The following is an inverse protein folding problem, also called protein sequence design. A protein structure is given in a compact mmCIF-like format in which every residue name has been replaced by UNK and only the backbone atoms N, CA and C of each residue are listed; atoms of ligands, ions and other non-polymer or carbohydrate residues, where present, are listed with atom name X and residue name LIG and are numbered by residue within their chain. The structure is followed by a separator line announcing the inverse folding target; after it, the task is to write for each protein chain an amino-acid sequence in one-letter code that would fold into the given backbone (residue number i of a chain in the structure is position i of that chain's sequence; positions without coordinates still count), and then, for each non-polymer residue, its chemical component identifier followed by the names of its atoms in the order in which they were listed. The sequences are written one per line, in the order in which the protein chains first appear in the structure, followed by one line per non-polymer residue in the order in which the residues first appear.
data_IF_919715783551
#
_entry.id   IF_919715783551
#
_cell.length_a   1.000
_cell.length_b   1.000
_cell.length_c   1.000
_cell.angle_alpha   90.00
_cell.angle_beta   90.00
_cell.angle_gamma   90.00
#
_symmetry.space_group_name_H-M   'P 1'
#
loop_
_entity.id
_entity.type
_entity.pdbx_description
1 polymer ?
#
# COMPACT_ATOMS: atom_id res chain seq x y z
N UNK A 1 7.18 -20.41 9.13
CA UNK A 1 7.08 -19.50 9.34
C UNK A 1 6.28 -18.30 9.13
N UNK A 2 5.31 -18.19 10.76
CA UNK A 2 4.17 -17.15 10.67
C UNK A 2 4.13 -16.09 9.88
N UNK A 3 3.26 -15.88 8.74
CA UNK A 3 2.91 -15.25 7.66
C UNK A 3 2.48 -13.60 9.03
N UNK A 4 1.80 -13.83 9.57
CA UNK A 4 1.37 -12.87 10.34
C UNK A 4 1.82 -11.63 11.18
N UNK A 5 3.15 -12.35 11.57
CA UNK A 5 4.30 -11.18 12.31
C UNK A 5 4.79 -10.46 11.51
N UNK A 6 4.98 -10.16 10.49
CA UNK A 6 5.67 -9.47 9.91
C UNK A 6 4.20 -7.69 9.83
N UNK A 7 3.15 -8.47 9.58
CA UNK A 7 2.28 -6.93 9.87
C UNK A 7 1.87 -6.45 11.27
N UNK A 8 1.59 -7.24 12.15
CA UNK A 8 1.74 -6.99 13.58
C UNK A 8 2.82 -6.24 14.10
N UNK A 9 4.07 -6.51 13.72
CA UNK A 9 5.22 -5.65 13.75
C UNK A 9 5.08 -4.39 13.40
N UNK A 10 5.05 -4.59 12.01
CA UNK A 10 5.17 -3.08 10.81
C UNK A 10 3.69 -1.93 11.66
N UNK A 11 3.12 -2.93 11.89
CA UNK A 11 1.67 -1.90 12.72
C UNK A 11 1.81 -1.29 13.66
N UNK A 12 2.61 -1.83 14.76
CA UNK A 12 3.18 -1.52 16.41
C UNK A 12 4.19 -0.73 15.80
N UNK A 13 5.20 -0.84 14.58
CA UNK A 13 5.92 -0.19 14.12
C UNK A 13 5.61 1.49 13.60
N UNK A 14 4.34 1.17 12.82
CA UNK A 14 3.89 2.15 12.11
C UNK A 14 2.70 3.97 13.38
N UNK A 15 2.69 2.70 14.86
CA UNK A 15 2.06 3.11 15.70
C UNK A 15 2.94 4.61 16.33
N UNK A 16 4.28 4.08 16.42
CA UNK A 16 4.90 5.17 17.08
C UNK A 16 5.22 6.28 15.98
N UNK A 17 4.92 6.45 14.69
CA UNK A 17 5.63 7.73 14.22
C UNK A 17 4.75 8.82 14.22
N UNK A 18 5.83 9.77 14.81
CA UNK A 18 4.96 11.79 14.74
C UNK A 18 5.31 12.01 13.14
N UNK A 19 6.05 11.54 12.10
CA UNK A 19 6.68 12.13 11.41
C UNK A 19 5.60 11.42 10.09
N UNK A 20 5.33 12.39 8.95
CA UNK A 20 4.08 12.29 7.97
C UNK A 20 5.05 11.54 6.91
N UNK A 21 6.14 11.58 6.66
CA UNK A 21 6.74 11.46 5.48
C UNK A 21 7.52 9.98 5.66
N UNK A 22 7.74 9.92 7.18
CA UNK A 22 8.16 8.44 7.28
C UNK A 22 6.53 7.34 7.00
N UNK A 23 5.30 7.91 7.95
CA UNK A 23 4.29 7.36 7.97
C UNK A 23 3.73 7.09 6.17
N UNK A 24 3.93 7.96 5.11
CA UNK A 24 4.17 8.00 3.76
C UNK A 24 4.78 6.70 3.14
N UNK A 25 5.87 6.77 3.27
CA UNK A 25 7.01 5.82 2.95
C UNK A 25 6.89 4.28 3.47
N UNK A 26 6.49 4.01 4.44
CA UNK A 26 6.26 2.77 5.66
C UNK A 26 5.11 1.71 4.89
N UNK A 27 4.48 2.91 4.64
CA UNK A 27 2.72 2.85 4.21
C UNK A 27 3.00 2.33 2.87
N UNK A 28 3.68 2.85 1.89
CA UNK A 28 3.70 2.48 0.72
C UNK A 28 5.14 1.73 0.47
N UNK A 29 5.92 1.04 1.44
CA UNK A 29 6.57 -0.50 1.23
C UNK A 29 5.61 -1.37 1.78
N UNK A 30 4.75 -1.16 2.68
CA UNK A 30 3.37 -2.23 2.93
C UNK A 30 2.48 -2.81 1.44
N UNK A 31 2.64 -1.92 0.79
CA UNK A 31 1.72 -2.11 -0.34
C UNK A 31 2.66 -2.58 -1.57
N UNK A 32 3.89 -2.25 -1.46
CA UNK A 32 4.80 -2.80 -2.46
C UNK A 32 5.54 -3.98 -2.26
N UNK A 33 5.54 -4.23 -0.85
CA UNK A 33 5.48 -5.73 -0.17
C UNK A 33 4.14 -6.50 -1.05
N UNK A 34 2.93 -6.27 -0.51
CA UNK A 34 1.75 -6.80 -1.43
C UNK A 34 2.51 -7.42 -2.34
N UNK A 35 2.72 -6.49 -3.27
CA UNK A 35 2.83 -6.59 -5.16
C UNK A 35 3.73 -7.46 -5.01
N UNK A 36 4.65 -7.56 -4.35
CA UNK A 36 6.08 -8.55 -4.26
C UNK A 36 5.42 -9.86 -4.39
N UNK A 37 4.93 -10.06 -3.07
CA UNK A 37 4.53 -11.71 -2.81
C UNK A 37 3.44 -11.94 -3.94
N UNK A 38 2.61 -11.16 -4.54
CA UNK A 38 1.65 -11.53 -5.66
C UNK A 38 2.86 -12.24 -7.04
N UNK A 39 3.47 -11.00 -7.12
CA UNK A 39 4.87 -12.18 -8.55
C UNK A 39 5.19 -13.19 -7.77
N UNK A 40 6.11 -13.09 -6.48
CA UNK A 40 6.28 -14.02 -6.10
C UNK A 40 5.67 -15.32 -6.12
N UNK A 41 3.98 -15.21 -5.41
CA UNK A 41 3.20 -16.61 -5.36
C UNK A 41 2.98 -16.64 -7.13
N UNK A 42 2.82 -15.92 -8.12
CA UNK A 42 2.46 -16.11 -9.74
C UNK A 42 3.41 -16.58 -10.03
N UNK A 43 4.68 -16.45 -10.13
CA UNK A 43 5.45 -17.23 -10.52
C UNK A 43 5.83 -18.42 -10.36
N UNK A 44 6.25 -19.27 -11.63
CA UNK A 44 6.97 -20.41 -11.34
C UNK A 44 8.41 -20.52 -10.43
N UNK A 45 9.73 -19.72 -10.91
CA UNK A 45 10.92 -19.63 -9.82
C UNK A 45 10.53 -18.21 -9.14
N UNK A 46 10.39 -17.86 -8.41
CA UNK A 46 10.38 -16.72 -7.03
C UNK A 46 11.67 -15.86 -7.17
N UNK A 47 12.73 -17.00 -7.62
CA UNK A 47 13.80 -16.85 -6.99
C UNK A 47 14.10 -14.91 -8.29
N UNK A 48 13.94 -15.55 -9.28
CA UNK A 48 14.06 -14.47 -10.50
C UNK A 48 13.45 -12.94 -10.43
N UNK A 49 12.25 -12.98 -9.74
CA UNK A 49 10.98 -12.10 -9.49
C UNK A 49 12.32 -11.02 -8.14
N UNK A 50 12.46 -11.65 -7.12
CA UNK A 50 13.35 -11.61 -6.12
C UNK A 50 14.40 -10.29 -6.52
N UNK A 51 15.37 -11.59 -7.80
CA UNK A 51 16.80 -10.73 -8.18
C UNK A 51 16.44 -9.88 -9.27
N UNK A 52 15.43 -9.47 -9.92
CA UNK A 52 15.04 -8.28 -10.99
C UNK A 52 14.91 -6.81 -10.54
N UNK A 53 15.08 -6.86 -9.62
CA UNK A 53 15.22 -5.60 -8.70
C UNK A 53 13.94 -4.44 -9.65
N UNK A 54 12.71 -5.11 -9.35
CA UNK A 54 11.51 -4.48 -10.66
C UNK A 54 11.44 -3.10 -8.98
N UNK A 55 11.23 -2.28 -9.89
CA UNK A 55 10.87 -0.80 -9.06
C UNK A 55 8.97 -0.78 -8.82
N UNK A 56 8.35 -0.42 -7.97
CA UNK A 56 7.19 -0.24 -7.70
C UNK A 56 6.23 -0.23 -8.78
N UNK A 57 6.51 0.52 -9.44
CA UNK A 57 5.90 0.42 -11.15
C UNK A 57 5.78 -0.75 -12.10
N UNK A 58 6.73 -1.01 -11.97
CA UNK A 58 7.18 -2.48 -12.37
C UNK A 58 6.28 -3.59 -11.69
N UNK A 59 5.80 -3.37 -10.56
CA UNK A 59 5.47 -4.46 -9.62
C UNK A 59 4.20 -4.18 -9.75
N UNK A 60 3.44 -2.96 -9.50
CA UNK A 60 2.24 -2.93 -9.93
C UNK A 60 1.51 -3.26 -11.35
N UNK A 61 2.55 -2.55 -12.03
CA UNK A 61 1.57 -3.30 -13.90
C UNK A 61 1.77 -4.57 -13.95
N UNK A 62 3.03 -5.40 -13.20
CA UNK A 62 3.14 -6.56 -13.40
C UNK A 62 1.64 -7.67 -12.62
N UNK A 63 1.66 -7.30 -11.38
CA UNK A 63 0.73 -8.23 -10.54
C UNK A 63 -0.79 -7.95 -11.22
N UNK A 64 -0.99 -6.46 -11.77
CA UNK A 64 -2.31 -6.45 -11.99
C UNK A 64 -2.35 -7.05 -13.51
N UNK A 65 -1.70 -6.88 -14.18
CA UNK A 65 -1.33 -7.97 -16.14
C UNK A 65 -1.69 -9.71 -15.00
N UNK A 66 -1.14 -9.78 -13.93
CA UNK A 66 -1.44 -11.23 -13.63
C UNK A 66 -2.84 -11.32 -13.08
N UNK A 67 -3.48 -10.10 -12.02
CA UNK A 67 -4.73 -11.01 -11.41
C UNK A 67 -5.74 -9.45 -11.41
N UNK A 68 -5.98 -8.77 -12.72
CA UNK A 68 -6.85 -7.62 -12.85
C UNK A 68 -7.98 -8.08 -12.65
N UNK A 69 -8.61 -8.81 -13.01
CA UNK A 69 -10.07 -9.47 -12.69
C UNK A 69 -10.53 -10.37 -11.36
N UNK A 70 -8.88 -10.16 -10.58
CA UNK A 70 -9.42 -11.26 -9.22
C UNK A 70 -9.54 -9.57 -8.01
N UNK A 71 -9.35 -8.27 -8.76
CA UNK A 71 -9.84 -7.59 -7.88
C UNK A 71 -10.64 -5.86 -8.25
N UNK A 72 -10.78 -5.23 -7.20
CA UNK A 72 -11.99 -4.20 -7.66
C UNK A 72 -11.17 -2.84 -8.84
N UNK A 73 -11.42 -2.62 -9.90
CA UNK A 73 -10.42 -1.55 -10.55
C UNK A 73 -10.31 -0.17 -9.54
N UNK A 74 -10.74 0.25 -8.98
CA UNK A 74 -10.36 1.36 -8.39
C UNK A 74 -9.67 0.64 -6.82
N UNK A 75 -8.80 -0.53 -6.53
CA UNK A 75 -7.82 -1.06 -5.63
C UNK A 75 -6.48 -0.73 -6.28
N UNK A 76 -6.87 -0.71 -8.11
CA UNK A 76 -5.09 -0.64 -8.73
C UNK A 76 -4.87 1.15 -8.91
N UNK A 77 -6.51 1.49 -8.85
CA UNK A 77 -6.37 3.70 -8.95
C UNK A 77 -5.56 3.73 -7.70
N UNK A 78 -5.84 3.21 -7.00
CA UNK A 78 -5.51 3.71 -5.33
C UNK A 78 -3.95 3.65 -5.00
N UNK A 79 -3.65 2.18 -5.61
CA UNK A 79 -2.36 2.16 -5.49
C UNK A 79 -1.28 2.82 -6.41
N UNK A 80 -1.97 2.66 -7.53
CA UNK A 80 -1.33 4.22 -8.69
C UNK A 80 -1.11 5.60 -8.02
N UNK A 81 -2.70 5.76 -7.20
CA UNK A 81 -2.11 7.71 -6.30
C UNK A 81 -1.05 7.44 -5.57
N UNK A 82 -0.76 5.93 -4.69
CA UNK A 82 -0.03 5.69 -3.48
C UNK A 82 1.25 6.76 -4.13
N UNK A 83 1.77 5.94 -5.31
CA UNK A 83 2.91 5.70 -6.22
C UNK A 83 3.26 7.29 -6.18
N UNK A 84 2.19 7.73 -6.66
CA UNK A 84 2.70 9.06 -7.27
C UNK A 84 2.49 10.57 -6.00
N UNK A 85 1.42 9.75 -4.64
CA UNK A 85 2.41 10.66 -3.38
C UNK A 85 3.84 10.58 -3.01
N UNK A 86 4.20 9.47 -2.93
CA UNK A 86 5.34 8.80 -2.90
C UNK A 86 6.18 9.01 -3.66
N UNK A 87 6.10 9.36 -4.93
CA UNK A 87 7.42 9.82 -6.19
C UNK A 87 7.67 11.28 -5.64
N UNK A 88 6.22 12.06 -5.62
CA UNK A 88 5.87 13.52 -4.86
C UNK A 88 7.33 14.42 -3.56
N UNK A 89 6.81 12.98 -2.78
CA UNK A 89 7.69 12.97 -1.29
C UNK A 89 9.01 13.11 -1.87
N UNK A 90 9.70 12.24 -2.82
CA UNK A 90 11.12 11.85 -3.05
C UNK A 90 11.73 13.60 -3.65
N UNK A 91 10.74 14.35 -4.78
CA UNK A 91 10.56 15.43 -5.10
C UNK A 91 11.30 16.39 -4.47
N UNK A 92 10.86 16.15 -3.25
CA UNK A 92 10.75 18.14 -2.40
C UNK A 92 9.92 18.91 -2.24
N UNK A 93 8.41 18.41 -3.18
CA UNK A 93 7.44 19.04 -2.99
C UNK A 93 7.13 19.78 -1.54
N UNK A 94 6.22 20.87 -1.42
CA UNK A 94 5.77 21.24 -0.20
C UNK A 94 5.22 20.32 0.73
N UNK A 95 4.86 20.26 2.19
CA UNK A 95 4.02 19.95 2.63
C UNK A 95 2.86 19.10 2.29
N UNK A 96 2.02 20.66 1.89
CA UNK A 96 1.24 20.85 1.80
C UNK A 96 0.75 20.37 0.20
N UNK A 97 1.11 20.02 -0.78
CA UNK A 97 0.97 19.55 -1.75
C UNK A 97 0.75 18.23 -1.60
N UNK A 98 1.66 17.71 -0.84
CA UNK A 98 2.19 15.97 -0.32
C UNK A 98 0.74 15.75 0.49
N UNK A 99 0.46 16.98 1.67
CA UNK A 99 -0.97 16.94 2.38
C UNK A 99 -2.38 16.48 1.55
N UNK A 100 -2.76 17.61 0.26
CA UNK A 100 -3.26 17.26 -0.33
C UNK A 100 -3.49 16.42 -0.93
N UNK A 101 -2.28 15.53 -1.81
CA UNK A 101 -2.57 14.03 -2.07
C UNK A 101 -2.84 13.09 -1.46
N UNK A 102 -2.35 13.33 -0.23
CA UNK A 102 -2.54 12.56 0.62
C UNK A 102 -4.61 12.31 1.30
N UNK A 103 -4.96 13.58 1.32
CA UNK A 103 -6.60 13.93 1.87
C UNK A 103 -6.96 13.37 0.53
N UNK A 104 -6.88 13.36 -1.10
CA UNK A 104 -7.92 13.29 -2.26
C UNK A 104 -7.55 11.45 -2.27
N UNK A 105 -6.42 11.31 -1.72
CA UNK A 105 -6.16 9.49 -1.82
C UNK A 105 -7.02 8.66 -0.62
N UNK A 106 -7.58 9.76 0.65
CA UNK A 106 -8.36 9.18 1.96
C UNK A 106 -9.87 9.15 1.18
N UNK A 107 -10.17 10.10 0.48
CA UNK A 107 -11.47 10.42 0.21
C UNK A 107 -11.72 9.84 -1.00
N UNK A 108 -10.98 9.07 -2.06
CA UNK A 108 -11.04 8.31 -3.15
C UNK A 108 -11.22 7.28 -2.43
N UNK A 109 -10.63 6.47 -1.11
CA UNK A 109 -11.25 4.91 -0.95
C UNK A 109 -12.44 5.23 -0.15
N UNK A 110 -12.84 5.92 0.84
CA UNK A 110 -14.13 6.55 1.44
C UNK A 110 -15.06 6.43 0.46
N UNK A 111 -14.97 7.17 -0.62
CA UNK A 111 -16.24 6.64 -2.05
C UNK A 111 -16.21 5.34 -2.70
N UNK A 112 -15.46 4.44 -1.87
CA UNK A 112 -14.90 3.38 -2.53
C UNK A 112 -15.52 2.26 -1.51
N UNK A 113 -15.31 2.80 -0.41
CA UNK A 113 -15.34 1.32 0.66
C UNK A 113 -15.56 3.01 1.79
N UNK A 114 -16.90 2.38 2.38
CA UNK A 114 -17.56 3.47 3.05
C UNK A 114 -17.73 2.40 4.74
N UNK A 115 -16.86 1.09 4.39
CA UNK A 115 -16.63 1.20 6.13
C UNK A 115 -15.33 1.59 6.31
N UNK A 116 -15.09 2.79 7.65
CA UNK A 116 -14.24 3.47 7.98
C UNK A 116 -13.96 3.13 9.62
N UNK A 117 -13.12 2.42 9.65
CA UNK A 117 -12.34 2.29 11.08
C UNK A 117 -11.24 2.57 12.01
N UNK A 118 -10.98 3.68 11.11
CA UNK A 118 -9.43 4.52 11.31
C UNK A 118 -9.85 5.28 12.96
N UNK A 119 -10.79 5.49 13.71
CA UNK A 119 -11.05 6.52 14.77
C UNK A 119 -11.11 4.76 15.78
N UNK A 120 -10.84 3.67 15.45
CA UNK A 120 -9.82 2.52 16.33
C UNK A 120 -8.05 2.55 16.47
N UNK A 121 -7.66 3.79 15.66
CA UNK A 121 -6.43 3.31 15.65
C UNK A 121 -6.01 4.85 16.82
N UNK A 122 -5.46 4.75 17.33
CA UNK A 122 -4.65 5.90 18.44
C UNK A 122 -3.19 6.39 18.01
N UNK A 123 -3.35 6.83 16.93
CA UNK A 123 -2.32 6.89 16.15
C UNK A 123 -2.20 8.69 15.02
N UNK A 124 -1.26 9.41 15.02
CA UNK A 124 -1.29 10.32 13.78
C UNK A 124 -1.76 9.92 12.41
N UNK A 125 -2.49 10.04 11.78
CA UNK A 125 -2.90 10.41 10.06
C UNK A 125 -3.29 8.89 10.23
N UNK A 126 -4.03 8.50 11.35
CA UNK A 126 -5.11 7.51 11.17
C UNK A 126 -5.86 7.00 9.87
N UNK A 127 -6.44 8.47 9.43
CA UNK A 127 -7.31 7.79 8.06
C UNK A 127 -6.44 7.72 6.59
N UNK A 128 -5.09 8.38 7.12
CA UNK A 128 -4.24 8.06 5.54
C UNK A 128 -3.84 6.22 5.70
N UNK A 129 -3.44 5.79 6.89
CA UNK A 129 -3.23 4.66 7.56
C UNK A 129 -3.97 3.39 7.23
N UNK A 130 -5.20 4.04 7.50
CA UNK A 130 -6.42 3.15 7.54
C UNK A 130 -6.68 3.06 5.88
N UNK A 131 -6.18 4.27 5.16
CA UNK A 131 -6.84 4.09 3.82
C UNK A 131 -6.26 2.96 3.30
N UNK A 132 -4.68 2.90 3.80
CA UNK A 132 -3.73 2.07 2.88
C UNK A 132 -4.06 0.52 2.99
N UNK A 133 -4.43 0.35 4.74
CA UNK A 133 -4.93 -0.71 5.54
C UNK A 133 -5.58 -1.61 4.64
N UNK A 134 -7.25 -0.47 3.94
CA UNK A 134 -8.04 -1.41 3.35
C UNK A 134 -7.23 -1.40 1.74
N UNK A 135 -6.81 -1.02 1.33
CA UNK A 135 -5.96 -1.49 0.01
C UNK A 135 -4.93 -2.60 0.11
N UNK A 136 -4.77 -2.55 1.29
CA UNK A 136 -3.35 -4.18 1.73
C UNK A 136 -4.16 -4.68 1.58
N UNK A 137 -4.99 -4.87 2.52
CA UNK A 137 -5.94 -5.77 2.57
C UNK A 137 -6.92 -6.61 1.51
N UNK A 138 -7.41 -5.89 0.27
CA UNK A 138 -7.46 -5.57 -1.02
C UNK A 138 -6.51 -6.95 -1.51
N UNK A 139 -5.30 -6.17 -1.58
CA UNK A 139 -4.02 -7.21 -2.53
C UNK A 139 -3.86 -8.42 -1.47
N UNK A 140 -3.99 -8.79 -0.72
CA UNK A 140 -3.18 -9.57 0.14
C UNK A 140 -4.20 -11.05 0.03
N UNK A 141 -5.75 -10.00 -0.28
CA UNK A 141 -7.04 -11.63 -0.55
C UNK A 141 -6.82 -12.00 -1.94
N UNK A 142 -6.14 -11.11 -2.92
CA UNK A 142 -5.54 -11.56 -4.57
C UNK A 142 -4.38 -12.51 -4.63
N UNK A 143 -3.47 -12.20 -3.67
CA UNK A 143 -2.43 -12.95 -3.32
C UNK A 143 -2.54 -14.23 -2.96
N UNK A 144 -3.22 -14.65 -2.36
CA UNK A 144 -3.95 -16.17 -1.88
C UNK A 144 -3.47 -16.45 -0.59
N UNK A 145 -3.22 -15.14 0.26
CA UNK A 145 -2.59 -14.99 1.91
C UNK A 145 -3.29 -14.58 2.62
N UNK A 146 -4.58 -15.33 2.95
CA UNK A 146 -5.57 -15.24 3.88
C UNK A 146 -4.76 -15.21 6.03
#
# INVERSE_FOLDING_TARGET
MDKDVPILHLLQTLENINDFELTILKCHLLVEEALTEILVNKSESSKYILEARLTFANKLQISRALTDTSCEPWVWAAISMLNKTRNRLAHNLTSSEVEADVAKFVSFIQDNQPMWGADMLDVKNRDFFWAVFVVFKKIKSVAGVE
#
